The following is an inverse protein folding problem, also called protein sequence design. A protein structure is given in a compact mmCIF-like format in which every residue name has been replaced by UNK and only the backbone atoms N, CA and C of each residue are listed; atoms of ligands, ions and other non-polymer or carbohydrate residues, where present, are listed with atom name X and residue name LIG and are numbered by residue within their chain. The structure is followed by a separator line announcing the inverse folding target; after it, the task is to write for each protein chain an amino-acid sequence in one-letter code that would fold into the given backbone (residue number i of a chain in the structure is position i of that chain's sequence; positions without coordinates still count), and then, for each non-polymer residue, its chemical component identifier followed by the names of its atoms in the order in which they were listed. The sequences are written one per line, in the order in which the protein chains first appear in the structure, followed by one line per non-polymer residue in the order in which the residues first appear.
data_IF_322703003025
#
_entry.id   IF_322703003025
#
_cell.length_a   1.000
_cell.length_b   1.000
_cell.length_c   1.000
_cell.angle_alpha   90.00
_cell.angle_beta   90.00
_cell.angle_gamma   90.00
#
_symmetry.space_group_name_H-M   'P 1'
#
loop_
_entity.id
_entity.type
_entity.pdbx_description
1 polymer ?
#
# COMPACT_ATOMS: atom_id res chain seq x y z
N UNK A 1 46.58 26.72 27.58
CA UNK A 1 45.38 27.32 29.02
C UNK A 1 44.11 28.31 27.77
N UNK A 2 43.07 27.58 27.84
CA UNK A 2 41.83 28.50 26.42
C UNK A 2 41.24 29.22 27.21
N UNK A 3 41.36 30.60 26.60
CA UNK A 3 40.28 31.72 27.29
C UNK A 3 38.94 31.61 27.39
N UNK A 4 38.46 31.34 27.84
CA UNK A 4 36.32 31.49 27.33
C UNK A 4 36.19 32.62 27.08
N UNK A 5 35.16 32.64 26.06
CA UNK A 5 34.75 33.18 25.31
C UNK A 5 33.36 33.79 26.04
N UNK A 6 33.81 35.47 25.78
CA UNK A 6 32.43 36.34 26.38
C UNK A 6 30.79 35.97 25.80
N UNK A 7 29.84 35.13 26.58
CA UNK A 7 28.59 35.60 25.97
C UNK A 7 28.10 36.56 26.40
N UNK A 8 27.98 37.59 25.34
CA UNK A 8 27.53 39.33 25.41
C UNK A 8 25.62 38.65 25.48
N UNK A 9 25.35 38.97 26.67
CA UNK A 9 23.75 38.81 26.91
C UNK A 9 22.91 40.00 25.68
N UNK A 10 22.71 39.38 24.52
CA UNK A 10 21.88 40.10 23.47
C UNK A 10 20.94 40.88 24.32
N UNK A 11 20.30 41.84 24.60
CA UNK A 11 19.70 42.94 24.69
C UNK A 11 18.97 43.03 23.46
N UNK A 12 17.30 42.51 23.54
CA UNK A 12 16.45 42.81 22.26
C UNK A 12 15.64 43.98 22.98
N UNK A 13 14.94 44.60 21.96
CA UNK A 13 14.44 45.83 21.72
C UNK A 13 12.88 45.55 21.87
N UNK A 14 11.78 46.15 22.69
CA UNK A 14 10.52 45.31 22.67
C UNK A 14 9.71 44.97 21.15
N UNK A 15 10.49 46.07 19.93
CA UNK A 15 10.11 45.83 18.87
C UNK A 15 10.45 44.58 18.35
N UNK A 16 12.20 43.97 18.59
CA UNK A 16 12.52 42.90 18.11
C UNK A 16 11.67 41.77 18.93
N UNK A 17 11.59 41.99 19.85
CA UNK A 17 10.80 40.87 21.40
C UNK A 17 9.27 40.39 20.21
N UNK A 18 8.84 41.34 20.57
CA UNK A 18 7.20 41.20 19.84
C UNK A 18 7.15 40.72 18.32
N UNK A 19 8.66 41.06 17.04
CA UNK A 19 8.74 40.57 16.16
C UNK A 19 9.21 39.13 16.23
N UNK A 20 9.61 38.48 17.48
CA UNK A 20 10.01 37.26 17.60
C UNK A 20 9.05 36.10 18.55
N UNK A 21 8.38 37.10 19.49
CA UNK A 21 7.25 36.35 19.79
C UNK A 21 6.05 36.37 18.69
N UNK A 22 5.44 37.28 17.90
CA UNK A 22 4.64 37.08 16.24
C UNK A 22 4.86 35.64 15.61
N UNK A 23 6.35 35.94 15.37
CA UNK A 23 7.09 35.04 14.12
C UNK A 23 6.72 33.56 15.10
N UNK A 24 7.06 33.25 16.17
CA UNK A 24 6.87 32.04 17.26
C UNK A 24 5.39 31.58 17.05
N UNK A 25 4.86 32.60 17.99
CA UNK A 25 3.17 32.11 17.83
C UNK A 25 3.25 31.82 16.14
N UNK A 26 3.26 32.54 15.25
CA UNK A 26 3.01 31.74 13.56
C UNK A 26 3.40 30.30 13.66
N UNK A 27 4.80 30.16 13.79
CA UNK A 27 5.08 28.62 13.62
C UNK A 27 4.45 27.51 14.15
N UNK A 28 3.98 28.13 15.81
CA UNK A 28 3.59 27.18 16.41
C UNK A 28 1.68 26.86 15.78
N UNK A 29 1.52 28.17 15.65
CA UNK A 29 0.13 27.77 14.79
C UNK A 29 0.19 27.10 13.26
N UNK A 30 0.94 27.44 12.90
CA UNK A 30 1.16 26.10 11.76
C UNK A 30 1.31 24.85 11.95
N UNK A 31 2.33 24.31 13.53
CA UNK A 31 2.65 22.88 13.74
C UNK A 31 1.79 22.75 14.68
N UNK A 32 -0.25 22.66 14.56
CA UNK A 32 -0.84 22.09 15.49
C UNK A 32 -0.76 20.95 15.96
N UNK A 33 -1.03 21.80 17.66
CA UNK A 33 -0.66 20.33 18.53
C UNK A 33 -0.95 19.04 18.67
N UNK A 34 0.10 18.01 18.61
CA UNK A 34 -0.77 16.92 18.21
C UNK A 34 -1.65 16.49 19.79
N UNK A 35 -1.96 15.70 19.21
CA UNK A 35 -2.95 15.01 20.48
C UNK A 35 -2.48 14.65 21.74
N UNK A 36 -1.36 14.09 21.71
CA UNK A 36 -0.45 13.30 23.10
C UNK A 36 -0.26 14.48 23.72
N UNK A 37 0.50 15.97 23.05
CA UNK A 37 0.95 17.13 23.72
C UNK A 37 -0.54 17.73 24.36
N UNK A 38 -1.24 17.85 23.86
CA UNK A 38 -2.88 18.68 24.32
C UNK A 38 -3.34 17.27 25.42
N UNK A 39 -3.46 16.45 25.36
CA UNK A 39 -3.48 15.28 26.60
C UNK A 39 -2.69 15.66 27.63
N UNK A 40 -1.22 15.72 27.43
CA UNK A 40 -0.76 16.34 28.61
C UNK A 40 -0.40 17.36 29.15
N UNK A 41 -0.86 18.66 28.43
CA UNK A 41 -0.72 19.97 29.34
C UNK A 41 -2.28 20.29 29.85
N UNK A 42 -3.79 19.43 29.12
CA UNK A 42 -4.55 19.51 29.99
C UNK A 42 -4.64 18.90 31.81
N UNK A 43 -4.10 17.70 31.28
CA UNK A 43 -3.53 16.59 32.62
C UNK A 43 -2.79 17.64 33.72
N UNK A 44 -1.93 18.75 33.38
CA UNK A 44 -1.21 19.73 34.06
C UNK A 44 -1.79 20.14 34.96
N UNK A 45 -3.32 20.49 34.34
CA UNK A 45 -4.30 21.97 34.50
C UNK A 45 -5.77 21.39 35.34
N UNK A 46 -5.24 19.64 35.25
CA UNK A 46 -6.57 18.58 36.24
C UNK A 46 -7.47 18.71 34.92
N UNK A 47 -7.42 18.33 34.00
CA UNK A 47 -8.65 18.40 32.74
C UNK A 47 -8.51 16.86 32.73
N UNK A 48 -9.47 15.82 32.91
CA UNK A 48 -9.17 14.40 32.38
C UNK A 48 -8.87 13.87 31.00
N UNK A 49 -8.01 12.82 30.43
CA UNK A 49 -7.87 12.40 29.16
C UNK A 49 -9.62 12.02 28.64
N UNK A 50 -10.54 11.49 29.25
CA UNK A 50 -11.98 11.10 29.29
C UNK A 50 -12.80 12.71 28.37
N UNK A 51 -12.37 13.56 29.69
CA UNK A 51 -13.27 14.57 28.99
C UNK A 51 -12.44 15.63 27.88
N UNK A 52 -11.57 15.60 27.26
CA UNK A 52 -10.93 15.98 26.20
C UNK A 52 -10.93 14.80 25.56
N UNK A 53 -11.23 13.66 25.26
CA UNK A 53 -11.74 12.73 24.02
C UNK A 53 -13.20 13.13 23.72
N UNK A 54 -13.97 13.47 25.23
CA UNK A 54 -15.72 13.72 24.63
C UNK A 54 -15.28 15.28 23.85
N UNK A 55 -14.33 15.87 24.44
CA UNK A 55 -14.58 17.29 23.66
C UNK A 55 -14.32 17.45 22.15
N UNK A 56 -13.00 16.54 22.01
CA UNK A 56 -12.34 16.26 21.07
C UNK A 56 -13.62 15.61 19.59
N UNK A 57 -14.03 14.34 20.52
CA UNK A 57 -15.16 13.87 19.61
C UNK A 57 -16.38 15.02 18.97
N UNK A 58 -16.63 15.36 20.00
CA UNK A 58 -17.65 16.48 19.60
C UNK A 58 -17.23 17.24 18.59
N UNK A 59 -15.86 18.03 18.17
CA UNK A 59 -15.19 18.77 17.52
C UNK A 59 -15.00 18.23 15.92
N UNK A 60 -14.51 16.77 16.36
CA UNK A 60 -14.66 15.97 15.33
C UNK A 60 -15.62 16.20 14.13
N UNK A 61 -17.15 15.49 15.20
CA UNK A 61 -17.82 15.89 14.74
C UNK A 61 -18.36 17.16 14.08
N UNK A 62 -18.69 17.86 14.52
CA UNK A 62 -18.69 19.32 13.83
C UNK A 62 -17.58 19.55 12.43
N UNK A 63 -16.38 19.28 12.61
CA UNK A 63 -15.31 19.65 11.37
C UNK A 63 -16.22 18.45 10.34
N UNK A 64 -16.10 17.02 11.18
CA UNK A 64 -16.55 16.02 9.58
C UNK A 64 -18.12 17.09 8.93
N UNK A 65 -18.75 17.61 9.77
CA UNK A 65 -20.26 18.14 9.36
C UNK A 65 -19.78 18.55 8.01
N UNK A 66 -18.90 19.86 8.65
CA UNK A 66 -18.49 21.39 7.89
C UNK A 66 -17.79 20.49 6.74
N UNK A 67 -16.89 19.94 6.69
CA UNK A 67 -16.04 19.23 5.56
C UNK A 67 -17.20 18.72 4.58
N UNK A 68 -18.33 17.93 4.84
CA UNK A 68 -18.80 17.29 4.24
C UNK A 68 -19.93 18.11 3.76
N UNK A 69 -20.46 19.57 4.10
CA UNK A 69 -21.12 20.41 3.37
C UNK A 69 -20.63 21.08 2.79
N UNK A 70 -19.18 21.65 2.69
CA UNK A 70 -18.31 21.97 1.89
C UNK A 70 -17.91 21.38 0.71
N UNK A 71 -17.70 20.14 1.08
CA UNK A 71 -17.63 18.96 -0.46
C UNK A 71 -18.85 19.19 -0.85
N UNK A 72 -20.01 18.94 -0.74
CA UNK A 72 -21.42 19.02 -1.39
C UNK A 72 -22.16 20.55 -2.36
N UNK A 73 -21.75 21.49 -1.67
CA UNK A 73 -21.21 22.77 -2.01
C UNK A 73 -20.55 22.77 -2.96
N UNK A 74 -19.05 22.46 -3.10
CA UNK A 74 -18.22 22.66 -3.81
C UNK A 74 -18.46 21.64 -5.38
N UNK A 75 -19.07 20.64 -5.33
CA UNK A 75 -19.70 19.75 -6.29
C UNK A 75 -21.29 20.57 -6.79
N UNK A 76 -21.89 20.78 -6.62
CA UNK A 76 -22.99 21.50 -6.80
C UNK A 76 -22.50 22.73 -7.73
N UNK A 77 -21.96 23.70 -6.79
CA UNK A 77 -20.99 24.85 -7.78
C UNK A 77 -20.71 24.23 -9.33
N UNK A 78 -19.71 23.18 -9.01
CA UNK A 78 -19.11 22.90 -10.25
C UNK A 78 -19.68 22.57 -11.16
N UNK A 79 -21.07 21.64 -11.09
CA UNK A 79 -22.39 21.15 -12.10
C UNK A 79 -22.70 22.65 -12.34
N UNK A 80 -23.37 23.25 -12.08
CA UNK A 80 -23.78 24.27 -12.06
C UNK A 80 -22.97 25.67 -13.24
N UNK A 81 -21.70 25.63 -12.67
CA UNK A 81 -20.77 26.19 -13.77
C UNK A 81 -20.88 25.69 -15.32
N UNK A 82 -20.50 24.51 -15.13
CA UNK A 82 -20.91 22.94 -16.91
C UNK A 82 -22.20 23.64 -17.23
N UNK A 83 -22.97 23.29 -16.54
CA UNK A 83 -24.21 23.57 -17.37
C UNK A 83 -24.32 24.89 -17.96
N UNK A 84 -24.10 26.36 -16.98
CA UNK A 84 -24.01 27.57 -17.34
C UNK A 84 -23.00 28.13 -18.84
N UNK A 85 -22.00 27.07 -18.70
CA UNK A 85 -21.01 27.87 -20.11
C UNK A 85 -21.52 26.83 -21.05
N UNK A 86 -22.12 25.61 -21.26
CA UNK A 86 -22.96 25.06 -22.40
C UNK A 86 -24.06 25.56 -22.46
N UNK A 87 -24.80 26.30 -21.74
CA UNK A 87 -26.03 27.35 -21.86
C UNK A 87 -25.38 28.23 -23.02
N UNK A 88 -24.24 29.35 -22.46
CA UNK A 88 -23.90 30.42 -22.89
C UNK A 88 -23.46 29.68 -23.97
N UNK A 89 -22.67 28.51 -24.83
CA UNK A 89 -22.21 28.24 -26.12
C UNK A 89 -23.54 28.12 -26.92
N UNK A 90 -23.99 27.28 -26.46
CA UNK A 90 -25.28 26.92 -27.37
C UNK A 90 -25.65 28.06 -27.79
N UNK A 91 -26.39 29.58 -26.46
CA UNK A 91 -26.71 30.75 -26.93
C UNK A 91 -26.11 31.53 -27.81
N UNK A 92 -24.66 31.74 -27.78
CA UNK A 92 -24.01 32.30 -28.24
C UNK A 92 -23.91 32.08 -29.73
N UNK A 93 -24.14 30.69 -30.26
CA UNK A 93 -23.84 29.97 -31.33
C UNK A 93 -25.45 30.24 -31.98
N UNK A 94 -26.94 30.48 -30.96
CA UNK A 94 -28.09 30.65 -31.72
C UNK A 94 -27.75 32.02 -32.40
N UNK A 95 -27.08 33.04 -31.16
CA UNK A 95 -26.93 34.38 -31.14
C UNK A 95 -26.53 34.86 -32.96
N UNK A 96 -25.23 33.98 -32.69
CA UNK A 96 -24.29 33.94 -34.07
C UNK A 96 -25.12 34.00 -35.60
N UNK A 97 -26.16 32.74 -35.39
CA UNK A 97 -26.90 31.70 -36.46
C UNK A 97 -27.61 32.80 -36.67
N UNK A 98 -28.87 33.44 -36.28
CA UNK A 98 -29.71 34.81 -36.13
C UNK A 98 -29.17 35.98 -36.77
N UNK A 99 -28.10 36.65 -36.21
CA UNK A 99 -27.27 37.99 -36.86
C UNK A 99 -26.97 37.39 -38.38
N UNK A 100 -26.61 36.20 -38.71
CA UNK A 100 -25.58 36.21 -39.94
C UNK A 100 -27.08 35.88 -40.84
N UNK A 101 -28.27 35.33 -40.58
CA UNK A 101 -29.68 34.88 -41.24
C UNK A 101 -30.42 36.34 -41.06
N UNK A 102 -30.71 36.59 -42.46
CA UNK A 102 -32.07 37.52 -42.87
C UNK A 102 -33.14 37.16 -42.55
N UNK A 103 -33.39 37.90 -41.28
CA UNK A 103 -35.19 37.14 -40.65
C UNK A 103 -35.27 37.66 -39.47
N UNK A 104 -35.96 37.41 -38.93
CA UNK A 104 -37.01 37.59 -37.39
C UNK A 104 -35.95 37.15 -36.38
N UNK A 105 -35.90 37.73 -35.01
CA UNK A 105 -35.03 37.92 -34.45
C UNK A 105 -35.73 36.41 -33.22
N UNK A 106 -35.28 34.88 -34.03
CA UNK A 106 -35.98 34.00 -33.08
C UNK A 106 -35.42 33.05 -31.92
N UNK A 107 -33.73 33.70 -32.00
CA UNK A 107 -32.82 32.75 -31.14
C UNK A 107 -33.32 33.86 -29.64
N UNK A 108 -34.23 34.58 -29.38
CA UNK A 108 -34.57 34.86 -28.02
C UNK A 108 -35.93 33.62 -27.70
N UNK A 109 -36.14 32.82 -28.04
CA UNK A 109 -37.21 31.50 -27.86
C UNK A 109 -36.89 30.57 -27.04
N UNK A 110 -35.34 29.96 -27.93
CA UNK A 110 -34.93 29.07 -27.22
C UNK A 110 -33.52 29.46 -25.74
N UNK A 111 -33.62 31.32 -25.96
CA UNK A 111 -32.79 31.25 -24.52
C UNK A 111 -33.57 31.96 -23.94
N UNK A 112 -34.93 31.92 -24.09
CA UNK A 112 -36.11 31.95 -22.74
C UNK A 112 -37.01 31.26 -22.00
N UNK A 113 -36.22 29.94 -22.91
CA UNK A 113 -37.13 28.34 -22.82
C UNK A 113 -35.88 27.69 -21.91
N UNK A 114 -34.66 28.05 -22.36
CA UNK A 114 -33.63 27.09 -21.83
C UNK A 114 -33.31 27.68 -20.45
N UNK A 115 -32.77 29.66 -20.72
CA UNK A 115 -32.97 30.30 -19.62
C UNK A 115 -33.47 30.45 -18.10
N UNK A 116 -34.55 29.56 -18.33
CA UNK A 116 -35.72 29.54 -17.57
C UNK A 116 -35.75 28.61 -16.65
N UNK A 117 -35.59 27.56 -17.41
CA UNK A 117 -35.05 25.91 -17.14
C UNK A 117 -34.01 26.35 -15.99
N UNK A 118 -32.46 27.25 -16.42
CA UNK A 118 -31.79 26.81 -15.86
C UNK A 118 -31.41 27.82 -14.77
N UNK A 119 -32.86 28.84 -14.81
CA UNK A 119 -32.77 29.89 -13.43
C UNK A 119 -33.17 29.16 -12.35
N UNK A 120 -34.28 28.15 -12.73
CA UNK A 120 -35.01 27.04 -11.76
C UNK A 120 -33.77 26.35 -11.25
N UNK A 121 -32.89 25.44 -11.97
CA UNK A 121 -31.86 24.71 -11.38
C UNK A 121 -30.77 25.11 -10.84
N UNK A 122 -30.75 26.63 -10.89
CA UNK A 122 -29.80 27.50 -10.36
C UNK A 122 -30.00 27.60 -9.00
N UNK A 123 -31.46 28.38 -9.07
CA UNK A 123 -32.03 28.79 -7.69
C UNK A 123 -31.94 27.56 -6.44
N UNK A 124 -32.45 25.91 -7.16
CA UNK A 124 -32.09 24.91 -6.07
C UNK A 124 -30.69 24.34 -5.93
N UNK A 125 -29.85 25.24 -6.73
CA UNK A 125 -28.54 24.94 -6.75
C UNK A 125 -27.44 25.93 -5.76
N UNK A 126 -27.95 26.90 -5.91
CA UNK A 126 -27.62 28.10 -4.96
C UNK A 126 -28.16 28.35 -3.43
N UNK A 127 -29.48 27.27 -3.14
CA UNK A 127 -29.84 27.33 -1.79
C UNK A 127 -29.11 26.20 -1.14
N UNK A 128 -28.35 26.88 -0.09
CA UNK A 128 -27.51 26.81 1.14
C UNK A 128 -27.89 25.83 1.53
N UNK A 129 -29.38 25.10 1.73
CA UNK A 129 -29.76 23.95 2.54
C UNK A 129 -29.47 23.20 1.95
N UNK A 130 -28.37 22.42 2.81
CA UNK A 130 -27.68 21.02 2.50
C UNK A 130 -28.43 20.01 3.56
N UNK A 131 -29.36 19.63 3.15
CA UNK A 131 -30.35 18.58 3.90
C UNK A 131 -29.00 17.77 5.08
N UNK A 132 -29.60 17.50 6.20
CA UNK A 132 -28.67 16.34 6.96
C UNK A 132 -28.38 14.72 6.79
N UNK A 133 -29.60 14.81 5.55
CA UNK A 133 -29.42 13.62 5.13
C UNK A 133 -28.05 13.55 4.16
N UNK A 134 -28.19 14.35 3.46
CA UNK A 134 -27.12 14.19 2.41
C UNK A 134 -26.04 14.41 2.95
N UNK A 135 -25.55 15.64 4.38
CA UNK A 135 -24.40 15.62 4.93
C UNK A 135 -23.96 14.10 5.88
N UNK A 136 -24.59 13.24 6.11
CA UNK A 136 -24.40 12.02 6.93
C UNK A 136 -23.98 11.14 5.74
N UNK A 137 -24.86 11.27 4.78
CA UNK A 137 -24.37 10.33 3.40
C UNK A 137 -22.74 10.52 2.73
N UNK A 138 -22.71 11.51 2.87
CA UNK A 138 -21.24 12.22 2.57
C UNK A 138 -20.22 11.98 3.64
N UNK A 139 -20.43 11.90 4.89
CA UNK A 139 -19.85 11.29 5.62
C UNK A 139 -19.40 9.69 5.98
N UNK A 140 -20.88 9.23 5.55
CA UNK A 140 -20.61 7.54 5.22
C UNK A 140 -20.06 7.39 4.38
N UNK A 141 -19.77 7.78 2.88
CA UNK A 141 -19.49 7.52 2.00
C UNK A 141 -17.77 7.75 1.86
N UNK A 142 -17.46 9.14 2.61
CA UNK A 142 -15.86 9.66 3.38
C UNK A 142 -15.06 8.56 4.05
N UNK A 143 -15.93 7.93 5.15
CA UNK A 143 -15.49 6.93 6.23
C UNK A 143 -15.34 5.46 5.63
N UNK A 144 -16.26 5.04 4.56
CA UNK A 144 -16.27 3.87 3.41
C UNK A 144 -15.05 3.88 2.73
N UNK A 145 -14.96 5.12 1.69
CA UNK A 145 -13.51 5.16 1.11
C UNK A 145 -12.12 4.95 1.70
N UNK A 146 -11.83 6.21 3.49
CA UNK A 146 -11.34 5.55 3.92
C UNK A 146 -10.76 4.17 4.92
N UNK A 147 -11.53 3.20 4.91
CA UNK A 147 -11.60 1.80 5.16
C UNK A 147 -11.18 1.30 3.65
N UNK A 148 -11.53 1.51 2.90
CA UNK A 148 -11.48 0.63 1.48
C UNK A 148 -9.94 0.91 1.63
N UNK A 149 -9.32 1.79 1.97
CA UNK A 149 -7.61 2.50 1.10
C UNK A 149 -7.12 1.80 2.13
N UNK A 150 -7.06 1.70 3.65
CA UNK A 150 -6.89 1.39 4.67
C UNK A 150 -6.61 -0.16 4.44
N UNK A 151 -7.82 -0.65 3.95
CA UNK A 151 -7.98 -2.71 3.74
C UNK A 151 -7.03 -2.97 2.56
N UNK A 152 -6.77 -1.70 1.51
CA UNK A 152 -5.52 -2.02 0.04
C UNK A 152 -4.55 -1.76 0.86
N UNK A 153 -3.70 -0.62 1.73
CA UNK A 153 -2.50 -0.95 2.23
C UNK A 153 -2.13 -2.26 2.86
N UNK A 154 -3.19 -2.67 4.04
CA UNK A 154 -3.34 -3.98 4.95
C UNK A 154 -2.96 -5.22 3.96
N UNK A 155 -3.63 -5.04 2.88
CA UNK A 155 -3.43 -6.68 2.01
C UNK A 155 -1.69 -6.15 1.23
N UNK A 156 -1.36 -4.96 0.30
CA UNK A 156 -0.27 -4.76 0.12
C UNK A 156 0.65 -5.54 1.28
N UNK A 157 0.83 -4.37 2.32
CA UNK A 157 1.50 -4.97 3.23
C UNK A 157 2.04 -6.60 3.95
N UNK A 158 1.10 -6.82 3.80
CA UNK A 158 0.28 -8.71 4.36
C UNK A 158 1.22 -8.94 2.82
N UNK A 159 0.91 -8.77 1.48
CA UNK A 159 1.44 -9.59 -0.20
C UNK A 159 3.07 -9.24 0.48
N UNK A 160 3.99 -7.84 0.86
CA UNK A 160 5.10 -7.85 0.92
C UNK A 160 5.57 -9.14 1.78
N UNK A 161 4.88 -8.86 2.72
CA UNK A 161 5.02 -10.07 4.48
C UNK A 161 5.42 -11.36 3.67
N UNK A 162 4.23 -11.77 2.97
CA UNK A 162 4.72 -12.93 2.41
C UNK A 162 5.69 -13.52 1.46
N UNK A 163 5.95 -12.26 0.79
CA UNK A 163 7.08 -12.43 -0.11
C UNK A 163 8.54 -12.86 0.83
N UNK A 164 8.40 -12.13 1.35
CA UNK A 164 9.48 -11.88 2.11
C UNK A 164 10.02 -13.04 3.06
N UNK A 165 8.84 -13.52 3.27
CA UNK A 165 8.55 -14.92 4.18
C UNK A 165 8.57 -16.30 3.63
N UNK A 166 8.60 -15.85 2.39
CA UNK A 166 8.66 -16.98 1.27
C UNK A 166 10.49 -17.36 1.11
N UNK A 167 10.61 -15.42 0.81
CA UNK A 167 12.42 -15.94 -0.01
C UNK A 167 12.96 -16.04 1.03
N UNK A 168 12.98 -16.15 3.01
CA UNK A 168 13.75 -15.97 3.81
C UNK A 168 13.59 -17.78 3.97
N UNK A 169 12.39 -18.44 3.47
CA UNK A 169 12.24 -20.01 3.68
C UNK A 169 13.15 -20.55 3.05
N UNK A 170 13.05 -19.99 1.47
CA UNK A 170 13.74 -20.40 -0.09
C UNK A 170 15.49 -20.64 0.32
N UNK A 171 15.83 -19.23 1.41
CA UNK A 171 17.01 -18.57 1.56
C UNK A 171 17.50 -19.94 2.72
N UNK A 172 16.83 -20.27 3.95
CA UNK A 172 17.01 -21.09 5.17
C UNK A 172 16.93 -23.07 4.61
N UNK A 173 16.22 -22.76 3.53
CA UNK A 173 16.13 -24.27 2.74
C UNK A 173 17.83 -24.78 2.04
N UNK A 174 17.98 -23.55 1.12
CA UNK A 174 19.50 -23.69 0.58
C UNK A 174 20.72 -23.50 1.15
N UNK A 175 20.67 -22.75 2.29
CA UNK A 175 21.46 -22.95 3.15
C UNK A 175 21.60 -24.53 4.41
N UNK A 176 20.26 -24.67 4.69
CA UNK A 176 20.14 -26.08 5.14
C UNK A 176 20.63 -27.50 4.30
N UNK A 177 20.19 -26.97 3.13
CA UNK A 177 21.01 -28.27 1.73
C UNK A 177 22.42 -28.10 1.94
N UNK A 178 23.44 -27.12 1.56
CA UNK A 178 24.60 -26.63 1.87
C UNK A 178 25.37 -27.24 3.45
N UNK A 179 24.34 -27.00 4.29
CA UNK A 179 25.04 -27.77 5.83
C UNK A 179 24.96 -29.35 5.90
N UNK A 180 24.11 -30.09 5.23
CA UNK A 180 23.91 -31.67 4.70
C UNK A 180 24.75 -32.21 4.07
N UNK A 181 24.58 -31.24 2.66
CA UNK A 181 26.04 -32.27 2.10
C UNK A 181 27.36 -31.82 2.49
N UNK A 182 27.48 -31.07 2.93
CA UNK A 182 28.78 -30.56 3.78
C UNK A 182 29.08 -31.92 4.93
N UNK A 183 27.70 -32.38 5.47
CA UNK A 183 28.34 -33.30 6.85
C UNK A 183 27.80 -34.75 6.24
N UNK A 184 27.47 -34.95 5.28
CA UNK A 184 27.72 -35.84 4.37
C UNK A 184 28.87 -36.48 3.65
N UNK A 185 29.57 -35.38 3.04
CA UNK A 185 31.15 -35.57 2.54
C UNK A 185 31.59 -35.53 3.89
N UNK A 186 31.91 -35.53 5.07
CA UNK A 186 32.68 -35.10 5.89
C UNK A 186 32.50 -36.72 6.37
N UNK A 187 31.62 -37.14 6.80
CA UNK A 187 31.14 -38.59 7.23
C UNK A 187 31.36 -39.64 6.10
N UNK A 188 30.63 -39.27 4.93
CA UNK A 188 31.53 -40.22 3.87
C UNK A 188 33.36 -40.83 3.88
N UNK A 189 33.97 -39.22 3.37
CA UNK A 189 35.77 -38.96 4.06
C UNK A 189 36.21 -39.77 4.95
N UNK A 190 35.41 -39.52 6.05
CA UNK A 190 35.91 -40.43 7.42
C UNK A 190 35.66 -41.78 7.48
N UNK A 191 34.42 -42.22 7.17
CA UNK A 191 34.40 -44.42 6.53
C UNK A 191 35.30 -44.97 5.48
N UNK A 192 35.72 -43.77 4.64
CA UNK A 192 36.53 -44.30 3.49
C UNK A 192 37.91 -44.02 3.81
N UNK A 193 38.11 -43.23 4.69
CA UNK A 193 39.74 -43.27 5.28
C UNK A 193 40.08 -44.46 6.29
N UNK A 194 39.04 -45.04 7.21
CA UNK A 194 38.65 -46.25 7.55
C UNK A 194 39.21 -47.44 7.39
N UNK A 195 38.02 -47.33 6.09
CA UNK A 195 38.73 -48.77 5.23
C UNK A 195 39.81 -48.73 4.47
N UNK A 196 40.27 -47.57 4.10
CA UNK A 196 42.02 -47.83 3.46
C UNK A 196 42.98 -48.19 4.28
N UNK A 197 42.58 -47.18 5.39
CA UNK A 197 43.77 -47.58 6.75
C UNK A 197 43.07 -49.07 7.34
N UNK A 198 42.55 -50.06 7.20
CA UNK A 198 42.43 -51.14 7.29
C UNK A 198 42.91 -52.71 6.34
N UNK A 199 42.90 -51.93 5.00
CA UNK A 199 43.60 -52.48 3.99
C UNK A 199 45.37 -52.73 3.64
N UNK A 200 45.98 -54.42 3.97
CA UNK A 200 47.15 -54.85 4.09
C UNK A 200 48.12 -53.86 2.63
N UNK A 201 49.23 -53.76 2.80
CA UNK A 201 50.18 -53.34 2.15
C UNK A 201 50.46 -54.22 0.75
N UNK A 202 50.61 -53.47 -0.65
CA UNK A 202 50.78 -54.17 -1.85
C UNK A 202 52.09 -54.82 -1.88
N UNK A 203 51.98 -56.21 -1.76
CA UNK A 203 53.54 -57.16 -2.27
C UNK A 203 54.06 -57.14 -2.90
N UNK A 204 55.51 -56.95 -3.17
CA UNK A 204 56.51 -56.65 -4.49
C UNK A 204 56.39 -57.42 -5.53
N UNK A 205 56.12 -57.67 -6.54
CA UNK A 205 56.60 -57.80 -8.10
C UNK A 205 57.63 -59.60 -7.39
N UNK A 206 56.88 -60.54 -8.14
CA UNK A 206 57.61 -61.62 -8.69
C UNK A 206 57.06 -62.59 -9.60
N UNK A 207 57.74 -63.16 -10.71
CA UNK A 207 57.49 -63.90 -11.34
C UNK A 207 56.19 -64.66 -12.12
N UNK A 208 56.58 -64.21 -13.50
CA UNK A 208 55.50 -64.52 -14.48
C UNK A 208 55.50 -66.12 -14.63
N UNK A 209 55.02 -66.94 -14.45
CA UNK A 209 54.63 -68.40 -14.93
C UNK A 209 53.01 -68.64 -15.36
N UNK A 210 52.88 -68.91 -16.24
CA UNK A 210 50.78 -68.89 -16.37
C UNK A 210 50.85 -70.41 -16.04
N UNK A 211 49.32 -71.03 -15.98
CA UNK A 211 48.15 -70.39 -16.57
C UNK A 211 46.94 -70.71 -15.99
N UNK A 212 45.25 -69.86 -16.25
CA UNK A 212 44.16 -70.09 -16.09
C UNK A 212 43.00 -70.00 -14.94
N UNK A 213 42.14 -69.34 -14.59
CA UNK A 213 40.92 -69.44 -15.32
C UNK A 213 40.27 -69.55 -13.97
N UNK A 214 39.33 -68.33 -13.77
CA UNK A 214 37.43 -68.46 -13.76
C UNK A 214 36.53 -67.17 -13.76
N UNK A 215 36.31 -66.88 -14.95
CA UNK A 215 34.51 -66.35 -15.06
C UNK A 215 34.34 -65.18 -14.10
N UNK A 216 34.25 -64.07 -14.35
CA UNK A 216 33.44 -63.21 -14.17
C UNK A 216 31.95 -63.30 -14.93
N UNK A 217 30.74 -63.38 -14.36
CA UNK A 217 30.08 -62.91 -14.98
C UNK A 217 29.23 -61.70 -14.73
N UNK A 218 28.31 -60.95 -16.04
CA UNK A 218 28.19 -59.23 -15.75
C UNK A 218 26.35 -59.66 -14.87
N UNK A 219 26.66 -58.50 -14.00
CA UNK A 219 25.71 -57.64 -13.55
C UNK A 219 24.87 -56.73 -14.50
N UNK A 220 24.14 -57.03 -15.15
CA UNK A 220 22.84 -56.35 -15.76
C UNK A 220 21.67 -56.48 -15.50
N UNK A 221 21.60 -56.74 -14.71
CA UNK A 221 19.94 -56.90 -13.88
C UNK A 221 19.68 -55.85 -13.00
N UNK A 222 20.11 -54.98 -12.57
CA UNK A 222 19.20 -54.15 -11.42
C UNK A 222 18.80 -52.99 -12.47
N UNK A 223 19.50 -52.31 -13.34
CA UNK A 223 18.61 -50.91 -14.32
C UNK A 223 17.27 -51.13 -14.57
N UNK A 224 16.88 -52.96 -14.96
CA UNK A 224 15.31 -52.71 -15.03
C UNK A 224 14.17 -52.99 -14.53
N UNK A 225 14.48 -52.95 -13.02
CA UNK A 225 13.35 -53.08 -12.07
C UNK A 225 12.92 -51.21 -11.42
N UNK A 226 13.99 -50.71 -11.76
CA UNK A 226 13.80 -49.38 -11.67
C UNK A 226 12.79 -48.03 -12.35
N UNK A 227 12.86 -48.81 -13.79
CA UNK A 227 12.36 -48.07 -14.76
C UNK A 227 10.61 -48.77 -14.80
N UNK A 228 10.52 -49.78 -14.37
CA UNK A 228 9.00 -49.88 -14.75
C UNK A 228 8.27 -49.80 -13.13
N UNK A 229 8.71 -49.55 -12.30
CA UNK A 229 8.18 -48.89 -11.20
C UNK A 229 7.80 -47.55 -11.12
N UNK A 230 8.64 -46.75 -12.06
CA UNK A 230 8.27 -45.19 -12.55
C UNK A 230 7.26 -44.90 -12.95
N UNK A 231 6.41 -45.79 -14.20
CA UNK A 231 6.02 -46.12 -14.93
C UNK A 231 4.58 -46.21 -14.26
N UNK A 232 4.22 -47.48 -13.48
CA UNK A 232 3.23 -47.86 -13.01
C UNK A 232 2.48 -46.91 -11.86
N UNK A 233 3.40 -45.47 -11.01
CA UNK A 233 3.15 -44.87 -10.36
C UNK A 233 2.77 -43.13 -10.78
N UNK A 234 2.95 -42.80 -11.98
CA UNK A 234 2.79 -41.93 -13.20
C UNK A 234 1.33 -42.36 -13.83
N UNK A 235 1.35 -43.40 -13.95
CA UNK A 235 -0.57 -44.12 -14.38
C UNK A 235 -1.14 -44.07 -13.44
N UNK A 236 -1.35 -44.25 -12.15
CA UNK A 236 -1.92 -44.04 -10.87
C UNK A 236 -2.15 -42.60 -10.42
N UNK A 237 -1.30 -41.88 -10.59
CA UNK A 237 -1.71 -40.40 -10.67
C UNK A 237 -2.38 -39.82 -11.46
N UNK A 238 -2.39 -39.91 -12.71
CA UNK A 238 -3.29 -39.61 -13.90
C UNK A 238 -4.59 -39.90 -13.43
N UNK A 239 -5.17 -40.97 -12.77
CA UNK A 239 -6.49 -41.65 -12.47
C UNK A 239 -7.18 -41.05 -11.53
N UNK A 240 -6.96 -40.49 -10.56
CA UNK A 240 -6.94 -39.88 -9.35
C UNK A 240 -7.19 -38.06 -10.24
N UNK A 241 -7.23 -37.57 -10.87
CA UNK A 241 -7.46 -36.29 -10.72
C UNK A 241 -8.43 -36.05 -11.54
N UNK A 242 -9.17 -36.85 -12.39
CA UNK A 242 -10.46 -36.95 -13.50
C UNK A 242 -11.66 -37.11 -12.98
N UNK A 243 -11.95 -37.05 -11.49
CA UNK A 243 -13.33 -37.82 -11.01
C UNK A 243 -13.81 -37.20 -10.15
N UNK A 244 -13.73 -35.66 -9.87
CA UNK A 244 -14.08 -34.70 -8.92
C UNK A 244 -14.62 -33.67 -9.82
N UNK A 245 -15.90 -33.11 -10.39
CA UNK A 245 -16.41 -32.43 -10.91
C UNK A 245 -18.06 -32.62 -10.01
#
# INVERSE_FOLDING_TARGET
MVKPGKQSGRRYTEAEVRAILERALRDAETRGVSHDELVAAAEEIGISRGAIEAASRDIEHVRGEEAAREAILARRRKGLRSHLVSFLLVNAFLFAVNALTDGPWWFFWPLLGCGLGLAFHALGALSSDVSPRQIRRELERSAEQARKEQHRRLKEQRRVERLERKQRLEQSAEDFGHAVEEGVATVLSRIAQEIRGSAPPPAPARGEDAPRGRRIAPLDAEEAEIEELGEEEADRAARRGRGGR
#
